data_IF_297956565736
#
_entry.id   IF_297956565736
#
_cell.length_a   1.000
_cell.length_b   1.000
_cell.length_c   1.000
_cell.angle_alpha   90.00
_cell.angle_beta   90.00
_cell.angle_gamma   90.00
#
_symmetry.space_group_name_H-M   'P 1'
#
loop_
_entity.id
_entity.type
_entity.pdbx_description
1 polymer ?
#
# COMPACT_ATOMS: atom_id res chain seq x y z
N UNK A 1 11.09 9.51 -18.31
CA UNK A 1 10.93 8.86 -19.08
C UNK A 1 12.58 7.74 -18.47
N UNK A 2 13.27 8.07 -17.47
CA UNK A 2 14.90 7.88 -16.64
C UNK A 2 14.01 6.83 -15.49
N UNK A 3 13.05 7.09 -14.78
CA UNK A 3 12.34 6.16 -14.01
C UNK A 3 11.92 4.80 -14.13
N UNK A 4 11.09 4.72 -15.79
CA UNK A 4 10.62 3.40 -15.94
C UNK A 4 11.56 2.64 -16.91
N UNK A 5 12.68 3.03 -16.87
CA UNK A 5 13.85 2.05 -17.85
C UNK A 5 14.60 2.04 -16.42
N UNK A 6 15.12 2.94 -15.20
CA UNK A 6 15.04 2.19 -14.09
C UNK A 6 14.82 0.94 -13.24
N UNK A 7 13.32 1.20 -13.24
CA UNK A 7 12.37 0.29 -12.46
C UNK A 7 12.37 -1.18 -13.95
N UNK A 8 12.36 -1.03 -14.75
CA UNK A 8 12.34 -2.45 -15.84
C UNK A 8 13.83 -2.65 -15.70
N UNK A 9 14.99 -2.21 -15.78
CA UNK A 9 16.48 -2.37 -15.54
C UNK A 9 16.43 -3.36 -14.01
N UNK A 10 15.85 -3.18 -12.54
CA UNK A 10 15.99 -3.40 -11.16
C UNK A 10 15.18 -4.59 -11.58
N UNK A 11 14.03 -4.43 -11.78
CA UNK A 11 12.94 -5.69 -12.51
C UNK A 11 13.21 -6.98 -13.03
N UNK A 12 14.22 -6.94 -13.89
CA UNK A 12 14.74 -7.81 -14.85
C UNK A 12 16.31 -8.47 -14.29
N UNK A 13 16.80 -7.77 -13.83
CA UNK A 13 18.14 -8.08 -12.35
C UNK A 13 17.30 -8.91 -11.67
N UNK A 14 16.41 -8.73 -10.62
CA UNK A 14 15.97 -9.15 -9.90
C UNK A 14 15.55 -10.83 -10.13
N UNK A 15 14.72 -10.62 -11.85
CA UNK A 15 14.04 -11.63 -12.76
C UNK A 15 15.17 -12.72 -12.82
N UNK A 16 16.43 -12.23 -13.45
CA UNK A 16 17.28 -12.59 -14.01
C UNK A 16 18.08 -13.71 -12.73
N UNK A 17 18.44 -13.09 -11.66
CA UNK A 17 19.02 -13.45 -10.10
C UNK A 17 18.03 -15.01 -9.92
N UNK A 18 16.56 -14.71 -9.84
CA UNK A 18 15.90 -15.70 -9.28
C UNK A 18 15.87 -16.25 -9.84
N UNK A 19 15.89 -16.21 -11.35
CA UNK A 19 16.22 -17.64 -12.53
C UNK A 19 17.11 -18.41 -12.73
N UNK A 20 18.79 -17.79 -12.48
CA UNK A 20 19.65 -18.21 -11.71
C UNK A 20 19.90 -19.06 -10.82
N UNK A 21 19.66 -18.55 -9.72
CA UNK A 21 19.23 -18.94 -8.33
C UNK A 21 18.87 -20.67 -8.40
N UNK A 22 17.62 -20.36 -9.08
CA UNK A 22 16.74 -21.57 -9.16
C UNK A 22 17.93 -22.78 -10.25
N UNK A 23 18.37 -22.23 -11.23
CA UNK A 23 18.89 -23.16 -12.20
C UNK A 23 20.12 -23.59 -11.37
N UNK A 24 21.30 -22.70 -10.49
CA UNK A 24 21.98 -23.11 -10.26
C UNK A 24 22.08 -23.84 -8.38
N UNK A 25 20.21 -23.80 -8.28
CA UNK A 25 20.73 -24.48 -6.73
C UNK A 25 21.02 -26.22 -6.81
N UNK A 26 22.46 -26.44 -6.12
CA UNK A 26 22.43 -27.93 -5.76
C UNK A 26 21.25 -28.18 -5.21
N UNK A 27 20.68 -29.50 -5.58
CA UNK A 27 20.06 -29.98 -5.32
C UNK A 27 20.37 -30.83 -3.31
N UNK A 28 19.06 -30.07 -2.62
CA UNK A 28 19.74 -29.97 -1.28
C UNK A 28 19.01 -32.32 -0.89
N UNK A 29 20.14 -32.78 -0.93
CA UNK A 29 20.00 -34.14 -0.39
C UNK A 29 20.85 -34.07 0.79
N UNK A 30 20.41 -33.89 1.79
CA UNK A 30 20.81 -34.24 2.99
C UNK A 30 20.11 -35.89 3.25
N UNK A 31 20.74 -37.16 2.94
CA UNK A 31 20.33 -38.23 3.80
C UNK A 31 19.36 -38.48 5.11
N UNK A 32 18.19 -38.89 5.12
CA UNK A 32 17.66 -39.22 6.42
C UNK A 32 18.66 -40.05 7.14
N UNK A 33 18.64 -39.08 8.50
CA UNK A 33 19.17 -39.99 8.91
C UNK A 33 18.99 -41.57 9.52
N UNK A 34 19.91 -42.73 9.75
CA UNK A 34 19.21 -43.81 10.33
C UNK A 34 18.13 -43.73 11.39
N UNK A 35 17.14 -44.33 11.53
CA UNK A 35 15.99 -44.43 12.75
C UNK A 35 15.05 -43.36 12.60
N UNK A 36 14.71 -42.76 11.48
CA UNK A 36 14.16 -41.62 11.24
C UNK A 36 12.47 -41.99 10.35
N UNK A 37 11.30 -41.89 10.70
CA UNK A 37 10.25 -42.16 9.42
C UNK A 37 10.59 -41.25 8.06
N UNK A 38 10.56 -41.71 7.13
CA UNK A 38 10.49 -41.47 5.47
C UNK A 38 9.82 -40.11 5.42
N UNK A 39 10.22 -38.51 5.13
CA UNK A 39 9.40 -37.74 4.98
C UNK A 39 8.40 -37.94 3.91
N UNK A 40 7.21 -37.47 3.96
CA UNK A 40 5.67 -37.68 3.16
C UNK A 40 6.55 -37.05 1.69
N UNK A 41 6.46 -37.93 0.82
CA UNK A 41 6.76 -36.84 -0.66
C UNK A 41 5.79 -35.69 -1.09
N UNK A 42 6.35 -34.77 -0.94
CA UNK A 42 5.95 -33.40 -1.77
C UNK A 42 5.87 -33.22 -2.90
N UNK A 43 4.81 -33.79 -3.93
CA UNK A 43 5.08 -33.05 -5.48
C UNK A 43 5.49 -31.60 -5.72
N UNK A 44 5.64 -31.53 -6.35
CA UNK A 44 6.27 -30.13 -7.14
C UNK A 44 5.12 -28.70 -6.91
N UNK A 45 3.65 -29.61 -7.37
CA UNK A 45 2.49 -28.87 -7.40
C UNK A 45 2.17 -28.16 -6.09
N UNK A 46 2.30 -29.43 -5.07
CA UNK A 46 1.46 -29.30 -3.48
C UNK A 46 2.91 -28.29 -2.75
N UNK A 47 4.27 -28.38 -3.42
CA UNK A 47 4.40 -26.75 -3.00
C UNK A 47 4.07 -25.46 -3.71
N UNK A 48 3.98 -25.69 -4.95
CA UNK A 48 3.80 -24.09 -5.34
C UNK A 48 2.36 -24.00 -4.95
N UNK A 49 1.34 -24.44 -4.71
CA UNK A 49 0.08 -24.09 -4.13
C UNK A 49 0.23 -23.79 -2.85
N UNK A 50 1.31 -24.01 -1.93
CA UNK A 50 1.08 -23.77 -0.77
C UNK A 50 1.94 -22.53 -0.36
N UNK A 51 3.16 -22.30 -1.21
CA UNK A 51 4.22 -20.95 -1.59
C UNK A 51 3.81 -19.79 -1.87
N UNK A 52 2.49 -20.09 -2.89
CA UNK A 52 2.63 -19.05 -4.24
C UNK A 52 0.58 -18.99 -4.06
N UNK A 53 -0.04 -20.20 -3.88
CA UNK A 53 -1.13 -20.02 -4.23
C UNK A 53 -2.31 -19.74 -3.23
N UNK A 54 -1.90 -19.99 -1.99
CA UNK A 54 -2.42 -20.00 -0.57
C UNK A 54 -2.02 -18.48 -0.03
N UNK A 55 -0.65 -17.73 0.04
CA UNK A 55 -0.86 -16.60 -0.35
C UNK A 55 -1.48 -15.51 -0.90
N UNK A 56 -1.48 -15.69 -2.32
CA UNK A 56 -2.03 -15.05 -3.01
C UNK A 56 -3.58 -15.17 -2.73
N UNK A 57 -4.36 -16.49 -2.44
CA UNK A 57 -5.86 -16.64 -1.97
C UNK A 57 -5.91 -15.33 -0.47
N UNK A 58 -5.32 -15.63 0.18
CA UNK A 58 -5.47 -14.83 1.31
C UNK A 58 -5.37 -13.47 1.03
N UNK A 59 -4.52 -13.37 0.10
CA UNK A 59 -4.53 -11.59 -0.17
C UNK A 59 -5.48 -11.37 -0.82
N UNK A 60 -6.40 -12.01 -1.66
CA UNK A 60 -7.28 -11.99 -2.28
C UNK A 60 -8.60 -11.36 -1.25
N UNK A 61 -8.48 -12.51 -0.43
CA UNK A 61 -9.84 -12.57 0.52
C UNK A 61 -9.89 -11.22 1.45
N UNK A 62 -8.62 -11.09 1.79
CA UNK A 62 -8.12 -10.19 2.76
C UNK A 62 -8.58 -8.84 1.67
N UNK A 63 -8.39 -8.41 0.71
CA UNK A 63 -8.27 -7.17 -0.07
C UNK A 63 -9.75 -7.32 -0.89
N UNK A 64 -10.09 -8.20 -0.60
CA UNK A 64 -12.03 -7.99 -1.14
C UNK A 64 -12.88 -8.02 0.27
N UNK A 65 -12.51 -8.45 1.40
CA UNK A 65 -12.98 -8.00 2.91
C UNK A 65 -12.78 -6.41 2.81
N UNK A 66 -11.46 -5.94 2.33
CA UNK A 66 -11.18 -4.39 2.87
C UNK A 66 -11.64 -3.58 1.77
N UNK A 67 -11.66 -3.95 0.50
CA UNK A 67 -12.67 -2.94 -0.47
C UNK A 67 -14.17 -3.19 -0.81
N UNK A 68 -14.53 -4.49 0.03
CA UNK A 68 -15.79 -4.36 -0.29
C UNK A 68 -17.02 -3.77 0.04
N UNK A 69 -16.76 -3.07 1.36
CA UNK A 69 -17.85 -2.08 1.78
C UNK A 69 -17.56 -0.24 0.62
N UNK A 70 -16.74 -0.15 0.18
CA UNK A 70 -15.94 0.79 -0.78
C UNK A 70 -16.98 0.20 -1.78
N UNK A 71 -17.08 -0.79 -2.39
CA UNK A 71 -16.85 -1.20 -3.73
C UNK A 71 -19.06 -1.14 -3.48
N UNK A 72 -19.35 -1.64 -2.17
CA UNK A 72 -20.85 -1.69 -1.99
C UNK A 72 -21.72 -0.32 -2.22
N UNK A 73 -20.72 0.60 -1.76
CA UNK A 73 -21.27 2.07 -1.83
C UNK A 73 -20.86 2.41 -3.25
N UNK A 74 -20.38 2.49 -3.84
CA UNK A 74 -19.30 2.59 -5.59
C UNK A 74 -18.88 3.82 -5.27
N UNK A 75 -17.90 3.80 -4.13
CA UNK A 75 -16.80 4.55 -3.90
C UNK A 75 -15.62 5.35 -5.04
N UNK A 76 -15.21 5.66 -5.38
CA UNK A 76 -13.87 5.60 -6.21
C UNK A 76 -12.54 5.42 -5.59
N UNK A 77 -11.64 4.37 -5.62
CA UNK A 77 -10.80 3.98 -5.25
C UNK A 77 -9.50 4.57 -6.12
N UNK A 78 -9.33 5.30 -6.52
CA UNK A 78 -8.46 5.65 -7.33
C UNK A 78 -7.93 6.86 -7.17
N UNK A 79 -6.62 7.29 -7.02
CA UNK A 79 -6.11 8.81 -6.47
C UNK A 79 -6.57 9.94 -6.93
N UNK A 80 -7.14 9.96 -7.71
CA UNK A 80 -8.22 10.68 -9.07
C UNK A 80 -9.41 11.32 -8.24
N UNK A 81 -10.01 10.29 -7.03
CA UNK A 81 -11.12 10.77 -6.21
C UNK A 81 -10.97 11.75 -5.40
N UNK A 82 -9.66 11.93 -5.35
CA UNK A 82 -9.39 13.08 -4.43
C UNK A 82 -9.18 14.38 -5.15
N UNK A 83 -10.20 14.69 -5.03
CA UNK A 83 -10.50 16.78 -5.42
C UNK A 83 -10.62 17.16 -4.52
N UNK A 84 -10.55 17.50 -3.46
CA UNK A 84 -10.66 17.86 -1.76
C UNK A 84 -11.76 18.93 -2.46
N UNK A 85 -13.35 18.32 -2.75
CA UNK A 85 -14.01 19.27 -2.30
C UNK A 85 -14.16 20.70 -1.37
N UNK A 86 -14.29 21.94 -1.46
CA UNK A 86 -13.81 22.54 -1.31
C UNK A 86 -14.55 22.18 -0.07
N UNK A 87 -14.42 21.57 1.87
CA UNK A 87 -14.70 21.51 2.92
C UNK A 87 -14.39 22.45 3.71
N UNK A 88 -15.37 23.97 4.21
CA UNK A 88 -14.96 24.57 4.91
C UNK A 88 -15.35 23.47 6.59
N UNK A 89 -14.54 22.81 7.08
CA UNK A 89 -14.12 22.22 8.21
C UNK A 89 -13.98 22.84 9.21
N UNK A 90 -15.14 24.24 9.50
CA UNK A 90 -14.98 24.57 10.49
C UNK A 90 -15.64 24.51 11.62
N UNK A 91 -15.55 24.63 12.86
CA UNK A 91 -16.23 23.97 14.13
C UNK A 91 -17.16 24.97 14.15
N UNK A 92 -18.90 24.18 15.13
CA UNK A 92 -19.75 24.79 14.96
C UNK A 92 -20.37 26.22 15.28
N UNK A 93 -18.68 26.51 16.48
CA UNK A 93 -19.12 27.87 16.83
C UNK A 93 -18.57 29.18 16.06
N UNK A 94 -19.66 29.59 15.18
CA UNK A 94 -19.44 30.72 14.41
C UNK A 94 -20.07 31.89 15.15
N UNK A 95 -19.34 31.68 16.60
CA UNK A 95 -19.85 33.11 17.44
C UNK A 95 -18.56 34.16 17.30
N UNK A 96 -18.72 35.39 16.64
CA UNK A 96 -17.35 36.00 16.76
C UNK A 96 -16.99 36.93 17.73
N UNK A 97 -18.09 36.59 19.09
CA UNK A 97 -17.60 37.24 20.22
C UNK A 97 -17.13 36.44 21.31
N UNK A 98 -16.30 35.13 20.71
CA UNK A 98 -15.21 34.18 21.44
C UNK A 98 -13.96 34.61 21.36
N UNK A 99 -13.42 35.58 20.32
CA UNK A 99 -12.12 36.12 20.12
C UNK A 99 -12.45 37.76 20.74
N UNK A 100 -11.23 37.98 21.66
CA UNK A 100 -11.14 39.20 22.19
C UNK A 100 -11.46 40.09 20.87
N UNK A 101 -12.12 41.28 20.48
CA UNK A 101 -12.87 42.45 19.89
C UNK A 101 -11.34 43.16 19.81
N UNK A 102 -10.63 42.68 18.61
CA UNK A 102 -9.48 43.73 17.82
C UNK A 102 -10.61 45.15 17.69
N UNK A 103 -10.85 45.66 18.47
CA UNK A 103 -11.10 47.58 17.75
C UNK A 103 -11.01 47.13 15.99
N UNK A 104 -11.35 47.12 15.44
CA UNK A 104 -10.88 46.64 14.28
C UNK A 104 -11.19 47.54 12.83
N UNK A 105 -10.66 48.55 12.98
CA UNK A 105 -10.68 49.80 11.16
C UNK A 105 -10.49 48.55 10.08
N UNK A 106 -11.06 49.08 9.55
CA UNK A 106 -10.95 47.96 7.62
C UNK A 106 -9.79 48.04 7.06
N UNK A 107 -8.44 48.88 7.77
CA UNK A 107 -7.53 48.28 8.12
C UNK A 107 -6.55 47.18 8.61
N UNK A 108 -7.27 46.84 9.80
CA UNK A 108 -6.47 45.94 10.20
C UNK A 108 -7.28 44.24 9.89
N UNK A 109 -8.13 44.22 9.44
CA UNK A 109 -9.01 42.47 8.34
C UNK A 109 -7.86 42.45 7.90
N UNK A 110 -6.96 42.99 7.61
CA UNK A 110 -5.67 42.69 6.75
C UNK A 110 -4.51 42.26 7.30
N UNK A 111 -4.40 42.08 8.63
CA UNK A 111 -3.25 41.41 9.65
C UNK A 111 -3.83 39.92 9.86
N UNK A 112 -4.52 39.23 8.82
CA UNK A 112 -4.72 37.52 9.39
C UNK A 112 -4.00 37.16 8.46
N UNK A 113 -2.69 36.61 9.03
CA UNK A 113 -1.42 36.30 8.50
C UNK A 113 -2.22 35.07 7.81
N UNK A 114 -1.60 34.11 6.93
CA UNK A 114 -1.60 32.72 5.93
C UNK A 114 -0.50 32.40 5.78
N UNK A 115 -0.64 31.07 6.53
CA UNK A 115 0.58 29.66 6.34
C UNK A 115 0.63 29.02 5.13
N UNK A 116 1.55 29.07 4.19
CA UNK A 116 1.72 27.94 3.04
C UNK A 116 2.74 27.31 3.05
N UNK A 117 2.46 25.91 2.97
CA UNK A 117 3.44 24.91 2.73
C UNK A 117 3.46 24.05 1.37
N UNK A 118 4.56 23.96 0.72
CA UNK A 118 4.72 22.91 -0.44
C UNK A 118 4.99 21.24 -0.26
N UNK A 119 4.83 20.79 -0.69
CA UNK A 119 4.80 19.26 -0.23
C UNK A 119 5.26 18.56 -1.87
#
# INVERSE_FOLDING_TARGET
>A
MSILRRLLAIGSTVAAFAALSVLLAPGASADTPEGWPDPPEVGAWGFLLVLVVFPLALFLVIALLAFAPSLAKGEHLGTSATTPESQWLGGPDKDPAALPASEETADDAAAAGGAGSRW
#
